data_IF_334663575646
#
_entry.id   IF_334663575646
#
_cell.length_a   1.000
_cell.length_b   1.000
_cell.length_c   1.000
_cell.angle_alpha   90.00
_cell.angle_beta   90.00
_cell.angle_gamma   90.00
#
_symmetry.space_group_name_H-M   'P 1'
#
loop_
_entity.id
_entity.type
_entity.pdbx_description
1 polymer ?
#
# COMPACT_ATOMS: atom_id res chain seq x y z
N UNK A 1 4.45 10.32 -11.84
CA UNK A 1 5.24 9.43 -12.30
C UNK A 1 4.69 8.27 -12.03
N UNK A 2 5.39 6.87 -12.95
CA UNK A 2 4.45 5.48 -12.18
C UNK A 2 5.86 5.03 -11.55
N UNK A 3 5.34 4.49 -10.51
CA UNK A 3 6.24 3.48 -10.17
C UNK A 3 5.63 1.77 -9.73
N UNK A 4 6.70 1.01 -10.04
CA UNK A 4 5.94 -0.52 -9.07
C UNK A 4 5.58 -0.51 -8.32
N UNK A 5 4.69 -1.13 -7.93
CA UNK A 5 3.95 -1.38 -6.91
C UNK A 5 5.02 -2.42 -5.50
N UNK A 6 5.55 -3.35 -6.05
CA UNK A 6 6.99 -4.36 -5.35
C UNK A 6 7.91 -3.23 -5.28
N UNK A 7 8.48 -2.68 -6.41
CA UNK A 7 9.29 -1.69 -5.62
C UNK A 7 9.50 -0.95 -4.56
N UNK A 8 7.99 -0.12 -4.69
CA UNK A 8 7.44 0.35 -3.31
C UNK A 8 7.33 -0.37 -1.91
N UNK A 9 7.00 -1.07 -2.00
CA UNK A 9 6.77 -2.34 -0.83
C UNK A 9 8.02 -2.49 -0.70
N UNK A 10 9.37 -2.94 -0.82
CA UNK A 10 10.47 -2.95 -0.99
C UNK A 10 11.54 -1.86 -0.17
N UNK A 11 10.94 -0.33 -0.66
CA UNK A 11 11.46 0.85 0.13
C UNK A 11 10.77 0.81 1.37
N UNK A 12 9.36 0.52 1.22
CA UNK A 12 9.31 1.22 2.75
C UNK A 12 8.82 0.28 3.79
N UNK A 13 9.45 -1.41 3.81
CA UNK A 13 9.24 -2.29 4.02
C UNK A 13 10.40 -2.56 5.37
N UNK A 14 11.49 -1.66 5.13
CA UNK A 14 12.62 -1.35 6.62
C UNK A 14 12.01 -0.87 7.54
N UNK A 15 10.68 0.50 7.30
CA UNK A 15 10.06 1.22 8.16
C UNK A 15 8.88 0.99 8.39
N UNK A 16 8.39 -0.72 8.51
CA UNK A 16 7.29 -1.42 8.97
C UNK A 16 7.63 -2.08 9.86
N UNK A 17 6.81 -2.20 11.36
CA UNK A 17 6.64 -3.48 12.05
C UNK A 17 6.34 -4.60 11.31
N UNK A 18 6.41 -5.75 12.13
CA UNK A 18 6.42 -7.10 11.44
C UNK A 18 5.09 -7.13 11.95
N UNK A 19 4.35 -7.01 12.88
CA UNK A 19 2.88 -7.48 12.48
C UNK A 19 2.46 -6.16 11.24
N UNK A 20 3.12 -5.03 11.00
CA UNK A 20 2.07 -4.20 9.81
C UNK A 20 2.54 -4.81 8.90
N UNK A 21 3.75 -4.78 8.23
CA UNK A 21 4.42 -5.36 7.27
C UNK A 21 3.70 -6.81 6.25
N UNK A 22 3.08 -7.46 7.03
CA UNK A 22 2.17 -9.30 6.76
C UNK A 22 1.15 -7.91 6.14
N UNK A 23 0.43 -7.34 6.45
CA UNK A 23 -1.40 -6.59 6.24
C UNK A 23 -0.38 -5.93 4.84
N UNK A 24 0.23 -4.92 5.14
CA UNK A 24 0.60 -4.80 3.67
C UNK A 24 0.94 -5.22 2.56
N UNK A 25 2.03 -6.48 3.11
CA UNK A 25 2.08 -7.46 2.05
C UNK A 25 0.94 -7.71 1.29
N UNK A 26 0.03 -8.61 2.15
CA UNK A 26 -1.27 -8.97 1.70
C UNK A 26 -2.14 -8.17 0.53
N UNK A 27 -1.98 -6.54 1.44
CA UNK A 27 -3.08 -5.69 0.44
C UNK A 27 -2.22 -5.31 -0.80
N UNK A 28 -0.88 -5.38 -0.74
CA UNK A 28 0.24 -4.83 -2.13
C UNK A 28 0.04 -6.20 -3.38
N UNK A 29 -0.31 -7.67 -2.82
CA UNK A 29 -0.39 -9.01 -3.34
C UNK A 29 -1.59 -8.56 -4.14
N UNK A 30 -2.82 -8.47 -3.10
CA UNK A 30 -3.77 -7.82 -4.10
C UNK A 30 -3.89 -7.32 -5.34
N UNK A 31 -3.93 -6.07 -4.65
CA UNK A 31 -3.51 -5.00 -5.22
C UNK A 31 -2.56 -5.34 -6.79
N UNK A 32 -1.73 -5.89 -6.58
CA UNK A 32 -0.34 -5.90 -8.17
C UNK A 32 -0.87 -7.46 -8.95
N UNK A 33 -2.01 -7.85 -8.05
CA UNK A 33 -2.68 -9.00 -9.08
C UNK A 33 -3.50 -8.14 -10.43
N UNK A 34 -4.07 -7.15 -10.00
CA UNK A 34 -4.96 -6.50 -11.11
C UNK A 34 -3.95 -5.13 -11.92
N UNK A 35 -3.16 -4.43 -11.13
CA UNK A 35 -2.55 -3.49 -11.49
C UNK A 35 -1.00 -3.61 -10.96
N UNK A 36 0.14 -2.85 -11.42
CA UNK A 36 1.41 -3.31 -11.13
C UNK A 36 2.25 -1.95 -10.84
N UNK A 37 1.46 -1.54 -11.08
CA UNK A 37 2.06 0.28 -11.62
C UNK A 37 0.75 1.26 -10.40
N UNK A 38 1.44 2.23 -10.45
CA UNK A 38 0.45 3.77 -9.46
C UNK A 38 1.62 4.86 -9.69
N UNK A 39 0.42 6.18 -9.75
CA UNK A 39 1.39 7.08 -9.66
C UNK A 39 1.54 7.67 -7.98
N UNK A 40 2.89 7.73 -7.86
CA UNK A 40 3.58 8.45 -7.13
C UNK A 40 3.03 9.45 -5.93
N UNK A 41 2.27 10.36 -7.16
CA UNK A 41 1.64 11.86 -6.26
C UNK A 41 0.52 11.84 -5.69
N UNK A 42 -0.23 10.68 -6.04
CA UNK A 42 -2.00 10.61 -5.59
C UNK A 42 -2.01 9.47 -4.41
N UNK A 43 -3.23 9.33 -4.00
CA UNK A 43 -3.42 8.74 -2.86
C UNK A 43 -4.40 7.25 -4.12
N UNK A 44 -3.98 6.62 -4.90
CA UNK A 44 -3.93 5.52 -5.87
C UNK A 44 -3.83 4.61 -5.32
N UNK A 45 -2.86 4.36 -4.80
CA UNK A 45 -2.81 2.65 -3.71
C UNK A 45 -4.03 3.16 -2.85
N UNK A 46 -4.81 3.81 -2.03
CA UNK A 46 -5.71 4.06 -1.37
C UNK A 46 -6.35 3.34 -1.95
N UNK A 47 -7.28 3.89 -3.54
CA UNK A 47 -8.20 4.11 -4.15
C UNK A 47 -8.23 2.64 -4.70
N UNK A 48 -6.86 2.19 -5.09
CA UNK A 48 -6.70 0.40 -5.73
C UNK A 48 -7.11 -0.62 -4.48
N UNK A 49 -6.73 0.00 -2.91
CA UNK A 49 -6.81 -0.82 -2.10
C UNK A 49 -8.45 -1.11 -1.41
N UNK A 50 -9.27 0.03 -1.61
CA UNK A 50 -10.54 0.69 -0.96
C UNK A 50 -11.07 -0.85 -2.33
N UNK A 51 -11.09 -0.59 -3.90
CA UNK A 51 -11.88 -1.19 -4.75
C UNK A 51 -11.18 -2.60 -4.56
N UNK A 52 -10.09 -2.55 -4.69
CA UNK A 52 -9.63 -4.12 -5.14
C UNK A 52 -9.32 -5.22 -3.69
N UNK A 53 -8.37 -4.67 -2.51
CA UNK A 53 -8.19 -5.45 -1.89
C UNK A 53 -8.97 -5.79 -0.52
N UNK A 54 -9.72 -7.29 -0.44
CA UNK A 54 -10.44 -7.81 0.87
C UNK A 54 -9.51 -7.88 2.38
N UNK A 55 -8.30 -7.50 1.96
CA UNK A 55 -7.61 -7.41 3.14
C UNK A 55 -7.70 -6.20 3.82
N UNK A 56 -7.49 -4.86 3.01
CA UNK A 56 -7.60 -3.71 3.39
C UNK A 56 -9.02 -3.14 3.45
N UNK A 57 -10.74 -3.86 3.39
CA UNK A 57 -11.63 -3.22 3.69
C UNK A 57 -12.04 -4.18 5.19
N UNK A 58 -11.31 -4.87 5.79
CA UNK A 58 -11.74 -6.02 6.44
C UNK A 58 -10.20 -5.75 7.98
N UNK A 59 -9.91 -4.13 7.56
CA UNK A 59 -8.80 -3.68 8.84
C UNK A 59 -9.57 -3.34 9.88
N UNK A 60 -9.04 -3.25 10.86
CA UNK A 60 -9.59 -2.55 11.94
C UNK A 60 -9.14 -0.62 11.84
N UNK A 61 -9.63 0.33 12.14
CA UNK A 61 -9.75 1.67 12.14
C UNK A 61 -8.31 1.92 12.41
N UNK A 62 -7.55 1.51 13.32
CA UNK A 62 -6.00 1.51 13.57
C UNK A 62 -4.77 0.92 12.58
N UNK A 63 -5.10 -0.29 12.01
CA UNK A 63 -4.77 -0.78 11.23
C UNK A 63 -5.22 -0.23 9.61
N UNK A 64 -5.97 0.45 9.34
CA UNK A 64 -6.38 0.92 8.54
C UNK A 64 -5.50 2.48 7.96
N UNK A 65 -5.51 3.23 9.32
CA UNK A 65 -4.34 4.49 9.41
C UNK A 65 -2.75 4.34 9.22
N UNK A 66 -2.99 3.05 9.72
CA UNK A 66 -0.99 2.71 9.26
C UNK A 66 -0.59 2.55 7.69
N UNK A 67 -1.79 1.45 7.47
CA UNK A 67 -1.65 1.69 5.68
C UNK A 67 -1.69 2.65 5.41
N UNK A 68 -2.49 3.58 5.33
CA UNK A 68 -3.18 5.01 4.37
C UNK A 68 -1.84 5.82 4.61
N UNK A 69 -1.50 5.72 5.97
CA UNK A 69 -0.12 6.79 6.44
C UNK A 69 1.25 6.18 5.59
N UNK A 70 1.36 4.85 5.29
CA UNK A 70 2.63 4.07 4.41
C UNK A 70 1.92 4.56 3.08
N UNK A 71 0.22 4.49 1.90
CA UNK A 71 0.57 4.88 0.96
C UNK A 71 0.62 5.84 0.64
N UNK A 72 0.27 7.04 1.42
CA UNK A 72 0.48 8.54 0.84
C UNK A 72 1.92 8.90 1.37
N UNK A 73 3.01 8.00 1.73
CA UNK A 73 3.86 9.07 1.58
C UNK A 73 4.16 9.53 0.60
N UNK A 74 4.80 10.48 0.37
CA UNK A 74 4.99 11.53 -0.76
C UNK A 74 6.71 10.68 -1.18
N UNK A 75 6.83 10.30 -3.04
CA UNK A 75 7.88 9.41 -2.97
C UNK A 75 8.97 10.47 -3.52
N UNK A 76 8.56 11.86 -3.95
CA UNK A 76 9.71 12.74 -3.98
C UNK A 76 9.71 14.06 -3.53
N UNK A 77 10.95 14.17 -2.62
CA UNK A 77 11.61 15.97 -2.21
C UNK A 77 11.47 16.61 -3.78
#
# INVERSE_FOLDING_TARGET
>A
MKMNIKDFYHQIKPDVSVDSAYIISNVIDEISAINSTFDTNSNDLVDMAEAHSSTYRSLSIEQTRIVNALFNIPLFL
#
